data_IF_472909176273
#
_entry.id   IF_472909176273
#
_cell.length_a   1.000
_cell.length_b   1.000
_cell.length_c   1.000
_cell.angle_alpha   90.00
_cell.angle_beta   90.00
_cell.angle_gamma   90.00
#
_symmetry.space_group_name_H-M   'P 1'
#
loop_
_entity.id
_entity.type
_entity.pdbx_description
1 polymer ?
#
# COMPACT_ATOMS: atom_id res chain seq x y z
N UNK A 1 16.38 -42.65 3.41
CA UNK A 1 14.93 -42.39 2.71
C UNK A 1 15.49 -41.31 1.57
N UNK A 2 15.42 -41.44 0.36
CA UNK A 2 15.19 -40.37 -0.74
C UNK A 2 14.91 -39.10 -0.31
N UNK A 3 14.86 -38.07 -0.49
CA UNK A 3 14.44 -36.66 0.19
C UNK A 3 13.72 -36.52 -1.28
N UNK A 4 12.40 -36.38 -0.73
CA UNK A 4 12.12 -35.94 -2.20
C UNK A 4 11.59 -34.36 -2.46
N UNK A 5 12.43 -33.98 -3.95
CA UNK A 5 12.21 -32.37 -4.18
C UNK A 5 11.30 -32.35 -5.21
N UNK A 6 10.58 -31.05 -5.13
CA UNK A 6 9.53 -30.76 -6.67
C UNK A 6 10.56 -29.73 -7.24
N UNK A 7 10.54 -29.63 -8.61
CA UNK A 7 11.02 -28.71 -9.09
C UNK A 7 9.64 -27.69 -9.71
N UNK A 8 9.15 -26.39 -9.40
CA UNK A 8 8.21 -26.02 -10.20
C UNK A 8 8.37 -25.30 -11.47
N UNK A 9 7.81 -25.27 -12.01
CA UNK A 9 7.81 -24.53 -13.34
C UNK A 9 7.10 -23.31 -13.49
N UNK A 10 6.10 -22.99 -13.33
CA UNK A 10 4.55 -22.30 -12.96
C UNK A 10 4.16 -21.74 -11.94
N UNK A 11 3.04 -21.06 -12.21
CA UNK A 11 2.04 -20.46 -11.34
C UNK A 11 0.94 -22.46 -10.92
N UNK A 12 0.58 -22.49 -12.26
CA UNK A 12 -0.18 -24.28 -12.21
C UNK A 12 0.48 -25.58 -11.08
N UNK A 13 1.72 -25.20 -11.39
CA UNK A 13 2.55 -26.03 -10.61
C UNK A 13 2.32 -25.80 -9.05
N UNK A 14 2.45 -24.58 -8.75
CA UNK A 14 2.54 -24.09 -7.70
C UNK A 14 1.23 -24.06 -6.86
N UNK A 15 0.14 -23.60 -7.05
CA UNK A 15 -1.33 -23.82 -6.89
C UNK A 15 -2.03 -25.42 -6.58
N UNK A 16 -1.33 -26.63 -7.43
CA UNK A 16 -1.59 -27.94 -7.20
C UNK A 16 -1.08 -28.28 -6.00
N UNK A 17 0.42 -27.57 -5.30
CA UNK A 17 0.54 -27.83 -4.27
C UNK A 17 0.06 -27.18 -2.91
N UNK A 18 -0.64 -25.86 -3.06
CA UNK A 18 -0.89 -25.43 -2.26
C UNK A 18 -2.53 -25.87 -1.86
N UNK A 19 -3.33 -26.31 -3.27
CA UNK A 19 -4.50 -27.40 -2.81
C UNK A 19 -4.19 -28.77 -2.32
N UNK A 20 -3.16 -29.66 -2.76
CA UNK A 20 -2.86 -30.86 -1.63
C UNK A 20 -2.50 -30.50 -0.27
N UNK A 21 -1.86 -29.21 0.14
CA UNK A 21 -1.61 -28.89 1.64
C UNK A 21 -2.97 -28.66 2.71
N UNK A 22 -3.43 -27.79 1.55
CA UNK A 22 -5.26 -27.28 2.11
C UNK A 22 -5.78 -28.83 2.44
N UNK A 23 -5.82 -29.56 1.45
CA UNK A 23 -6.67 -31.20 1.31
C UNK A 23 -6.09 -31.73 2.66
N UNK A 24 -4.98 -31.39 3.48
CA UNK A 24 -4.20 -32.05 4.33
C UNK A 24 -3.13 -33.43 3.88
N UNK A 25 -2.92 -33.27 2.62
CA UNK A 25 -1.82 -34.15 1.71
C UNK A 25 -0.61 -33.84 2.21
N UNK A 26 0.45 -35.30 2.13
CA UNK A 26 1.94 -35.00 1.96
C UNK A 26 2.02 -33.89 1.14
N UNK A 27 3.44 -33.13 1.67
CA UNK A 27 4.04 -32.24 0.55
C UNK A 27 5.45 -32.72 0.29
N UNK A 28 6.49 -32.51 -1.10
CA UNK A 28 7.36 -32.83 -0.77
C UNK A 28 8.25 -32.50 0.52
N UNK A 29 9.39 -32.91 0.23
CA UNK A 29 10.81 -32.74 1.71
C UNK A 29 11.28 -31.04 1.16
N UNK A 30 11.47 -30.85 -0.44
CA UNK A 30 11.87 -29.45 -0.52
C UNK A 30 10.74 -29.65 -1.94
N UNK A 31 11.00 -27.85 -2.18
CA UNK A 31 11.40 -27.00 -3.19
C UNK A 31 12.64 -26.80 -4.20
N UNK A 32 12.19 -26.45 -5.45
CA UNK A 32 13.51 -25.64 -6.26
C UNK A 32 12.50 -24.95 -7.66
N UNK A 33 12.90 -23.93 -8.06
CA UNK A 33 11.95 -22.98 -8.53
C UNK A 33 12.50 -23.03 -10.28
N UNK A 34 12.51 -23.29 -11.26
CA UNK A 34 12.94 -23.18 -12.77
C UNK A 34 12.00 -21.95 -13.93
N UNK A 35 12.51 -20.89 -14.18
CA UNK A 35 11.35 -20.01 -15.16
C UNK A 35 10.43 -19.46 -14.22
N UNK A 36 10.13 -19.86 -13.23
CA UNK A 36 8.74 -19.19 -12.38
C UNK A 36 9.45 -19.02 -10.94
N UNK A 37 9.50 -17.80 -10.49
CA UNK A 37 8.15 -16.77 -10.37
C UNK A 37 8.52 -15.65 -10.85
N UNK A 38 9.44 -15.91 -12.08
CA UNK A 38 9.48 -14.46 -12.83
C UNK A 38 8.83 -13.61 -13.34
N UNK A 39 9.17 -12.27 -14.04
CA UNK A 39 8.02 -11.66 -14.32
C UNK A 39 8.19 -11.08 -15.24
N UNK A 40 7.30 -10.97 -16.40
CA UNK A 40 7.26 -10.65 -17.35
C UNK A 40 6.26 -10.12 -18.00
N UNK A 41 6.86 -8.29 -17.97
CA UNK A 41 6.12 -7.27 -18.67
C UNK A 41 6.51 -6.88 -20.24
N UNK A 42 5.46 -5.83 -21.24
CA UNK A 42 5.51 -5.73 -22.25
C UNK A 42 4.83 -4.28 -21.74
N UNK A 43 5.47 -3.22 -22.28
CA UNK A 43 5.03 -1.75 -22.53
C UNK A 43 4.89 -1.58 -24.02
N UNK A 44 4.33 -0.58 -24.65
CA UNK A 44 4.02 0.25 -25.97
C UNK A 44 3.49 1.40 -26.08
N UNK A 45 3.80 1.71 -27.14
CA UNK A 45 3.88 3.27 -26.93
C UNK A 45 5.30 3.95 -27.48
N UNK A 46 5.27 5.39 -28.46
CA UNK A 46 6.48 6.35 -28.66
C UNK A 46 7.73 5.88 -28.18
N UNK A 47 8.16 6.35 -26.21
CA UNK A 47 8.61 6.29 -25.70
C UNK A 47 9.50 4.82 -25.21
N UNK A 48 8.68 4.12 -25.65
CA UNK A 48 8.92 2.11 -25.52
C UNK A 48 9.59 1.46 -26.80
N UNK A 49 10.42 1.62 -27.37
CA UNK A 49 10.98 1.33 -28.72
C UNK A 49 12.71 0.63 -28.18
N UNK A 50 12.58 -0.16 -27.24
CA UNK A 50 14.12 -0.47 -26.56
C UNK A 50 13.90 0.48 -25.58
N UNK A 51 13.79 1.53 -24.72
CA UNK A 51 14.44 2.42 -23.77
C UNK A 51 12.88 2.13 -22.49
N UNK A 52 13.47 2.44 -21.54
CA UNK A 52 12.73 2.60 -20.10
C UNK A 52 12.71 3.67 -19.86
N UNK A 53 11.26 4.86 -19.71
CA UNK A 53 11.63 5.65 -18.68
C UNK A 53 11.82 6.09 -17.24
N UNK A 54 12.73 7.01 -16.67
CA UNK A 54 12.13 7.30 -15.17
C UNK A 54 11.36 6.53 -14.36
N UNK A 55 10.18 7.34 -14.87
CA UNK A 55 9.04 6.64 -14.19
C UNK A 55 8.55 5.39 -14.05
N UNK A 56 9.09 4.26 -15.60
CA UNK A 56 8.88 2.86 -15.17
C UNK A 56 9.95 2.53 -14.38
N UNK A 57 11.67 2.82 -14.19
CA UNK A 57 12.68 2.77 -13.65
C UNK A 57 11.85 2.70 -12.12
N UNK A 58 11.40 4.20 -11.97
CA UNK A 58 10.90 3.96 -10.20
C UNK A 58 9.83 2.89 -9.71
N UNK A 59 8.75 2.35 -10.41
CA UNK A 59 8.26 1.55 -10.35
C UNK A 59 9.00 0.31 -9.61
N UNK A 60 10.20 0.04 -10.48
CA UNK A 60 10.63 -1.34 -10.18
C UNK A 60 11.95 -0.96 -8.94
N UNK A 61 12.16 0.16 -9.04
CA UNK A 61 13.08 0.77 -7.12
C UNK A 61 11.79 0.69 -6.18
N UNK A 62 10.63 0.82 -6.80
CA UNK A 62 9.96 0.68 -5.22
C UNK A 62 9.58 -0.52 -4.70
N UNK A 63 9.44 -1.62 -6.02
CA UNK A 63 9.47 -3.11 -5.82
C UNK A 63 10.48 -3.65 -5.29
N UNK A 64 11.64 -3.42 -5.52
CA UNK A 64 12.87 -3.72 -4.71
C UNK A 64 12.76 -3.32 -3.27
N UNK A 65 12.32 -2.37 -2.97
CA UNK A 65 12.29 -1.76 -1.84
C UNK A 65 11.22 -2.41 -0.88
N UNK A 66 10.28 -3.00 -1.56
CA UNK A 66 9.64 -3.73 -1.00
C UNK A 66 9.68 -5.03 -0.60
N UNK A 67 10.49 -6.12 -1.90
CA UNK A 67 11.49 -6.91 -1.57
C UNK A 67 12.44 -7.15 -0.03
N UNK A 68 13.06 -5.71 0.03
CA UNK A 68 14.07 -5.53 1.08
C UNK A 68 13.31 -5.68 2.00
N UNK A 69 12.05 -5.21 2.27
CA UNK A 69 11.22 -5.10 3.05
C UNK A 69 10.91 -6.80 3.89
N UNK A 70 10.72 -6.95 3.04
CA UNK A 70 9.90 -8.85 2.70
C UNK A 70 11.05 -9.27 3.23
N UNK A 71 11.96 -9.60 2.84
CA UNK A 71 12.93 -10.32 2.96
C UNK A 71 13.60 -9.99 4.64
N UNK A 72 13.58 -9.03 4.66
CA UNK A 72 13.84 -8.31 6.21
C UNK A 72 12.89 -8.93 7.27
N UNK A 73 11.38 -8.48 7.02
CA UNK A 73 10.43 -9.76 7.85
C UNK A 73 10.63 -10.82 8.22
N UNK A 74 11.14 -11.93 6.98
CA UNK A 74 11.14 -13.16 6.93
C UNK A 74 12.43 -13.49 8.02
N UNK A 75 13.46 -12.83 7.58
CA UNK A 75 14.60 -13.12 8.40
C UNK A 75 14.77 -12.44 9.72
N UNK A 76 14.30 -10.74 9.95
CA UNK A 76 14.16 -11.17 11.15
C UNK A 76 12.83 -10.31 12.07
N UNK A 77 12.15 -10.71 11.51
CA UNK A 77 10.87 -10.71 12.18
C UNK A 77 10.20 -9.16 11.89
N UNK A 78 10.56 -7.94 11.58
CA UNK A 78 10.76 -6.68 11.50
C UNK A 78 10.63 -6.25 9.97
N UNK A 79 9.54 -5.33 9.35
CA UNK A 79 9.84 -4.87 8.11
C UNK A 79 10.84 -3.83 7.93
N UNK A 80 12.22 -4.00 8.86
CA UNK A 80 13.25 -2.94 7.94
C UNK A 80 14.79 -3.42 7.77
N UNK A 81 14.23 -2.30 6.30
CA UNK A 81 15.30 -2.62 5.51
C UNK A 81 17.07 -2.45 5.76
N UNK A 82 16.86 -1.76 6.77
CA UNK A 82 18.41 -1.26 7.55
C UNK A 82 19.05 -2.32 8.42
N UNK A 83 18.58 -3.41 8.59
CA UNK A 83 18.74 -4.36 9.46
C UNK A 83 19.64 -5.23 8.14
N UNK A 84 19.41 -5.18 6.43
CA UNK A 84 20.11 -6.22 5.91
C UNK A 84 21.52 -5.54 5.56
N UNK A 85 22.25 -6.20 5.65
CA UNK A 85 23.67 -6.33 5.52
C UNK A 85 23.87 -5.75 3.97
N UNK A 86 24.82 -5.84 3.43
CA UNK A 86 25.20 -5.32 1.76
C UNK A 86 25.33 -6.31 1.20
N UNK A 87 25.75 -7.32 1.56
CA UNK A 87 25.67 -8.77 0.81
C UNK A 87 24.05 -9.39 0.60
N UNK A 88 23.81 -9.03 1.77
CA UNK A 88 22.26 -9.98 1.91
C UNK A 88 21.36 -9.20 1.07
N UNK A 89 20.89 -7.68 0.98
CA UNK A 89 20.81 -6.30 -0.36
C UNK A 89 21.15 -6.85 -1.88
N UNK A 90 22.48 -6.97 -1.79
CA UNK A 90 23.07 -8.19 -3.36
C UNK A 90 22.31 -9.03 -3.47
N UNK A 91 22.04 -10.36 -3.07
CA UNK A 91 21.78 -11.58 -2.77
C UNK A 91 19.95 -11.29 -3.03
N UNK A 92 19.68 -10.12 -2.76
CA UNK A 92 18.05 -10.46 -3.70
C UNK A 92 17.01 -9.58 -4.59
N UNK A 93 18.88 -9.01 -4.85
CA UNK A 93 18.59 -7.77 -6.06
C UNK A 93 17.95 -8.17 -7.26
N UNK A 94 16.72 -7.56 -7.68
CA UNK A 94 15.85 -8.07 -8.70
C UNK A 94 16.66 -7.70 -10.54
N UNK A 95 16.98 -8.75 -11.26
CA UNK A 95 17.54 -8.17 -12.32
C UNK A 95 16.36 -7.78 -13.28
N UNK A 96 16.80 -6.44 -13.91
CA UNK A 96 15.22 -6.18 -15.07
C UNK A 96 16.15 -5.86 -16.32
N UNK A 97 15.99 -7.06 -16.81
CA UNK A 97 16.25 -7.22 -18.44
C UNK A 97 15.51 -6.65 -19.41
N UNK A 98 15.87 -6.07 -20.23
CA UNK A 98 15.30 -5.57 -21.68
C UNK A 98 15.38 -5.78 -22.85
N UNK A 99 15.02 -6.41 -23.44
CA UNK A 99 15.26 -7.49 -24.90
C UNK A 99 15.21 -6.39 -25.82
N UNK A 100 15.96 -6.83 -26.61
CA UNK A 100 16.48 -6.59 -28.24
C UNK A 100 15.24 -6.02 -28.68
N UNK A 101 15.00 -4.73 -29.66
CA UNK A 101 13.67 -4.27 -30.27
C UNK A 101 12.25 -4.15 -29.47
N UNK A 102 12.06 -4.61 -28.32
CA UNK A 102 11.08 -4.69 -27.72
C UNK A 102 10.66 -4.05 -26.31
N UNK A 103 10.26 -3.19 -26.12
CA UNK A 103 9.97 -2.98 -24.56
C UNK A 103 9.66 -4.54 -23.90
N UNK A 104 9.90 -5.40 -23.75
CA UNK A 104 9.49 -6.63 -23.19
C UNK A 104 10.95 -6.57 -22.05
N UNK A 105 10.50 -6.41 -20.70
CA UNK A 105 10.95 -6.52 -19.31
C UNK A 105 10.79 -8.00 -19.14
N UNK A 106 11.85 -8.38 -18.48
CA UNK A 106 11.88 -9.65 -17.56
C UNK A 106 12.12 -8.82 -16.14
N UNK A 107 11.84 -9.82 -15.49
CA UNK A 107 12.24 -9.07 -13.64
C UNK A 107 12.39 -10.69 -13.33
N UNK A 108 13.73 -10.90 -12.83
CA UNK A 108 14.25 -12.00 -12.57
C UNK A 108 14.53 -11.67 -10.91
N UNK A 109 13.23 -13.22 -10.50
CA UNK A 109 13.39 -13.27 -9.02
C UNK A 109 13.94 -14.17 -8.00
N UNK A 110 14.94 -15.17 -8.75
CA UNK A 110 16.15 -16.10 -8.48
C UNK A 110 16.94 -16.13 -7.35
N UNK A 111 17.23 -14.89 -7.13
CA UNK A 111 18.15 -14.64 -5.94
C UNK A 111 16.86 -14.25 -4.66
N UNK A 112 16.43 -13.41 -5.03
CA UNK A 112 15.40 -13.58 -3.61
C UNK A 112 14.41 -14.50 -3.22
N UNK A 113 13.89 -15.70 -4.39
CA UNK A 113 13.30 -16.99 -3.88
C UNK A 113 14.16 -17.61 -3.53
N UNK A 114 15.85 -17.52 -3.68
CA UNK A 114 16.96 -18.51 -3.32
C UNK A 114 16.90 -18.24 -1.83
N UNK A 115 17.34 -17.08 -1.45
CA UNK A 115 16.85 -16.44 0.06
C UNK A 115 15.95 -16.83 0.91
N UNK A 116 14.73 -16.59 0.54
CA UNK A 116 13.22 -17.30 0.79
C UNK A 116 13.33 -18.61 1.47
N UNK A 117 14.12 -19.76 0.58
CA UNK A 117 14.89 -21.02 0.75
C UNK A 117 14.65 -21.04 2.00
N UNK A 118 16.58 -20.24 1.74
CA UNK A 118 17.33 -20.65 3.16
C UNK A 118 17.02 -20.35 4.44
N UNK A 119 16.66 -19.09 4.19
CA UNK A 119 15.57 -18.35 5.43
C UNK A 119 14.72 -19.71 6.25
N UNK A 120 14.06 -19.71 5.33
CA UNK A 120 13.11 -20.97 5.47
C UNK A 120 13.74 -22.21 6.12
N UNK A 121 14.29 -23.18 5.69
CA UNK A 121 14.83 -23.89 5.56
C UNK A 121 15.71 -23.81 7.79
N UNK A 122 16.25 -22.79 7.84
CA UNK A 122 16.76 -22.60 9.47
C UNK A 122 15.64 -22.19 10.81
N UNK A 123 14.79 -22.71 10.41
CA UNK A 123 13.54 -22.14 10.98
C UNK A 123 12.44 -23.10 11.45
N UNK A 124 11.59 -24.12 10.45
CA UNK A 124 10.69 -24.66 10.63
C UNK A 124 10.43 -26.39 10.27
N UNK A 125 9.34 -26.58 10.02
CA UNK A 125 9.40 -28.26 9.52
C UNK A 125 9.58 -28.25 8.42
N UNK A 126 9.78 -29.19 7.29
CA UNK A 126 9.93 -29.70 5.79
C UNK A 126 8.70 -29.02 5.05
N UNK A 127 7.61 -29.75 5.96
CA UNK A 127 5.75 -29.52 4.70
C UNK A 127 6.02 -27.91 5.17
N UNK A 128 6.06 -27.21 6.35
CA UNK A 128 6.14 -25.52 6.63
C UNK A 128 7.02 -24.71 5.97
N UNK A 129 7.93 -25.39 5.56
CA UNK A 129 9.04 -24.22 4.60
C UNK A 129 8.43 -24.41 3.02
N UNK A 130 7.80 -25.67 2.12
CA UNK A 130 7.45 -25.84 1.28
C UNK A 130 6.37 -24.81 0.91
N UNK A 131 5.67 -24.99 2.08
CA UNK A 131 4.15 -24.02 1.84
C UNK A 131 4.68 -22.52 1.76
N UNK A 132 5.02 -22.50 2.51
CA UNK A 132 5.58 -21.06 3.38
C UNK A 132 6.80 -20.21 1.50
N UNK A 133 7.57 -21.09 1.64
CA UNK A 133 8.03 -20.79 0.20
C UNK A 133 7.11 -20.18 -1.41
N UNK A 134 6.21 -21.52 -1.34
CA UNK A 134 5.27 -21.31 -2.53
C UNK A 134 4.31 -19.96 -2.02
N UNK A 135 3.80 -20.02 -0.62
CA UNK A 135 3.08 -18.71 -0.56
C UNK A 135 3.58 -17.65 -0.75
N UNK A 136 5.16 -17.41 -0.66
CA UNK A 136 5.75 -16.21 -0.88
C UNK A 136 5.96 -16.27 -2.81
N UNK A 137 6.14 -17.33 -3.66
CA UNK A 137 6.33 -16.84 -4.68
C UNK A 137 5.07 -16.80 -5.58
N UNK A 138 3.93 -17.23 -5.19
CA UNK A 138 2.72 -16.78 -5.34
C UNK A 138 2.04 -15.41 -5.17
N UNK A 139 2.60 -15.12 -3.88
CA UNK A 139 2.07 -13.72 -3.32
C UNK A 139 3.52 -12.57 -4.82
N UNK A 140 4.50 -13.30 -5.03
CA UNK A 140 5.35 -11.87 -5.80
C UNK A 140 5.26 -12.20 -6.89
N UNK A 141 4.95 -13.40 -7.83
CA UNK A 141 5.12 -13.82 -9.07
C UNK A 141 3.91 -14.51 -9.60
N UNK A 142 3.20 -14.89 -8.63
CA UNK A 142 1.57 -15.36 -8.94
C UNK A 142 0.80 -14.89 -9.90
N UNK A 143 0.29 -14.72 -10.94
CA UNK A 143 -0.85 -14.06 -11.82
C UNK A 143 -2.26 -13.84 -11.13
N UNK A 144 -2.33 -15.04 -10.75
CA UNK A 144 -4.00 -15.06 -10.05
C UNK A 144 -3.73 -13.80 -8.65
N UNK A 145 -2.69 -13.84 -8.27
CA UNK A 145 -3.16 -12.45 -6.81
C UNK A 145 -2.93 -11.26 -7.70
N UNK A 146 -2.31 -11.42 -8.54
CA UNK A 146 -2.25 -9.75 -9.09
C UNK A 146 -3.48 -9.46 -10.03
N UNK A 147 -4.40 -10.32 -10.56
CA UNK A 147 -5.39 -10.45 -11.10
C UNK A 147 -6.45 -10.09 -10.32
N UNK A 148 -6.37 -10.65 -9.41
CA UNK A 148 -7.57 -10.01 -7.95
C UNK A 148 -7.13 -8.95 -7.39
N UNK A 149 -5.81 -8.24 -7.42
CA UNK A 149 -5.47 -7.36 -7.01
C UNK A 149 -6.37 -5.95 -7.86
N UNK A 150 -6.12 -5.91 -9.35
CA UNK A 150 -6.74 -5.46 -10.07
C UNK A 150 -8.22 -5.33 -9.92
N UNK A 151 -8.54 -6.62 -9.58
CA UNK A 151 -10.13 -6.95 -9.70
C UNK A 151 -10.83 -6.17 -7.44
N UNK A 152 -10.09 -6.37 -7.41
CA UNK A 152 -10.06 -5.42 -5.78
C UNK A 152 -10.24 -3.85 -5.89
N UNK A 153 -9.26 -3.53 -7.18
CA UNK A 153 -8.73 -1.71 -7.10
C UNK A 153 -10.25 -1.57 -7.97
N UNK A 154 -10.65 -2.50 -8.92
CA UNK A 154 -11.56 -1.70 -9.77
C UNK A 154 -12.81 -1.77 -8.45
N UNK A 155 -13.46 -2.70 -7.62
CA UNK A 155 -14.38 -2.69 -6.90
C UNK A 155 -14.39 -1.54 -5.92
N UNK A 156 -13.38 -1.19 -5.47
CA UNK A 156 -12.68 -0.19 -4.74
C UNK A 156 -13.23 1.26 -5.61
N UNK A 157 -12.43 1.09 -6.77
CA UNK A 157 -12.84 2.63 -7.68
C UNK A 157 -14.08 2.58 -7.96
N UNK A 158 -14.78 1.50 -8.18
CA UNK A 158 -16.66 1.38 -8.19
C UNK A 158 -17.51 2.07 -7.14
N UNK A 159 -16.62 1.86 -5.91
CA UNK A 159 -17.68 2.32 -4.92
C UNK A 159 -17.22 3.85 -4.69
N UNK A 160 -16.01 4.12 -4.95
CA UNK A 160 -15.45 5.86 -4.88
C UNK A 160 -16.00 6.90 -5.99
N UNK A 161 -16.37 6.23 -6.77
CA UNK A 161 -16.75 6.99 -8.71
C UNK A 161 -18.06 7.38 -8.11
N UNK A 162 -18.30 8.71 -8.50
CA UNK A 162 -19.62 9.27 -8.78
C UNK A 162 -20.32 9.59 -9.78
N UNK A 163 -19.64 9.72 -11.13
CA UNK A 163 -20.17 9.43 -12.41
C UNK A 163 -20.74 7.92 -12.87
N UNK A 164 -21.93 7.78 -13.12
CA UNK A 164 -22.84 6.80 -13.77
C UNK A 164 -22.12 6.27 -15.13
N UNK A 165 -21.18 6.61 -15.60
CA UNK A 165 -20.91 6.25 -16.61
C UNK A 165 -19.73 5.61 -16.75
N UNK A 166 -18.45 5.95 -15.50
CA UNK A 166 -17.29 5.70 -15.15
C UNK A 166 -17.86 4.16 -14.59
N UNK A 167 -18.53 4.37 -13.38
CA UNK A 167 -18.87 3.29 -13.14
C UNK A 167 -19.40 1.80 -14.07
N UNK A 168 -20.24 2.13 -14.84
CA UNK A 168 -20.53 1.24 -15.71
C UNK A 168 -19.61 0.76 -16.49
N UNK A 169 -18.39 1.79 -16.96
CA UNK A 169 -17.73 1.32 -18.22
C UNK A 169 -16.58 -0.02 -16.69
N UNK A 170 -16.21 0.62 -15.85
CA UNK A 170 -15.68 -0.27 -15.17
C UNK A 170 -16.75 -1.63 -14.95
N UNK A 171 -17.99 -1.64 -14.39
CA UNK A 171 -18.59 -3.07 -14.11
C UNK A 171 -18.28 -3.77 -15.50
N UNK A 172 -18.25 -3.19 -16.47
CA UNK A 172 -17.97 -4.15 -17.91
C UNK A 172 -16.30 -4.70 -17.86
N UNK A 173 -15.44 -4.28 -17.12
CA UNK A 173 -14.15 -5.22 -16.84
C UNK A 173 -14.42 -6.42 -15.80
N UNK A 174 -13.42 -7.37 -16.55
CA UNK A 174 -13.52 -8.64 -15.51
C UNK A 174 -12.04 -9.08 -15.52
N UNK A 175 -11.74 -8.86 -14.42
CA UNK A 175 -10.33 -9.14 -14.72
C UNK A 175 -9.49 -11.28 -13.74
N UNK A 176 -11.31 -11.86 -13.69
CA UNK A 176 -10.47 -13.00 -12.77
C UNK A 176 -12.28 -13.92 -13.57
N UNK A 177 -11.39 -15.13 -13.90
CA UNK A 177 -12.53 -15.22 -14.12
C UNK A 177 -12.83 -16.95 -13.28
N UNK A 178 -14.08 -17.34 -13.14
CA UNK A 178 -14.37 -18.19 -12.13
C UNK A 178 -13.42 -19.12 -11.61
N UNK A 179 -12.09 -19.81 -12.37
CA UNK A 179 -11.53 -20.98 -12.21
C UNK A 179 -10.20 -19.60 -11.28
N UNK A 180 -10.18 -18.63 -11.76
CA UNK A 180 -8.89 -17.74 -10.87
C UNK A 180 -9.76 -16.91 -9.79
N UNK A 181 -11.06 -17.35 -9.53
CA UNK A 181 -11.69 -16.67 -8.64
C UNK A 181 -11.70 -17.80 -7.64
N UNK A 182 -11.68 -19.16 -7.83
CA UNK A 182 -11.68 -20.22 -6.98
C UNK A 182 -9.99 -20.14 -6.12
N UNK A 183 -9.46 -20.41 -7.05
CA UNK A 183 -7.58 -20.61 -6.79
C UNK A 183 -7.54 -19.12 -6.14
N UNK A 184 -8.23 -17.94 -6.14
CA UNK A 184 -7.61 -16.82 -5.27
C UNK A 184 -8.19 -17.06 -3.82
N UNK A 185 -9.16 -17.60 -3.55
CA UNK A 185 -9.88 -17.59 -2.44
C UNK A 185 -9.58 -19.20 -1.70
N UNK A 186 -8.64 -20.22 -2.19
CA UNK A 186 -8.03 -21.10 -2.01
C UNK A 186 -6.92 -20.17 -1.67
N UNK A 187 -6.03 -19.11 -2.26
CA UNK A 187 -4.55 -18.77 -1.61
C UNK A 187 -5.05 -17.74 -0.82
N UNK A 188 -6.31 -16.74 -0.79
CA UNK A 188 -6.60 -16.19 0.82
C UNK A 188 -6.86 -16.81 1.70
N UNK A 189 -7.64 -18.33 1.84
CA UNK A 189 -7.61 -19.31 2.62
C UNK A 189 -5.95 -19.42 3.23
N UNK A 190 -5.15 -19.71 2.31
CA UNK A 190 -3.50 -20.41 2.80
C UNK A 190 -3.36 -18.84 3.64
N UNK A 191 -2.82 -17.52 3.00
CA UNK A 191 -2.45 -16.41 3.43
C UNK A 191 -3.35 -16.21 4.70
N UNK A 192 -5.04 -16.50 5.19
CA UNK A 192 -5.51 -16.23 6.68
C UNK A 192 -4.35 -17.29 7.34
N UNK A 193 -4.28 -18.55 7.15
CA UNK A 193 -3.61 -19.75 8.32
C UNK A 193 -2.38 -19.38 8.56
N UNK A 194 -1.25 -18.38 7.97
CA UNK A 194 -0.13 -18.03 7.76
C UNK A 194 0.35 -16.57 8.02
N UNK A 195 -0.01 -16.09 9.15
CA UNK A 195 0.36 -14.87 9.55
C UNK A 195 1.40 -14.14 8.81
N UNK A 196 2.70 -14.70 8.52
CA UNK A 196 4.07 -14.18 8.19
C UNK A 196 3.56 -14.52 6.04
N UNK A 197 2.29 -14.87 5.64
CA UNK A 197 2.33 -14.89 4.40
C UNK A 197 0.97 -13.69 3.99
N UNK A 198 0.35 -13.21 5.31
CA UNK A 198 -0.14 -11.93 5.21
C UNK A 198 0.04 -10.48 5.20
N UNK A 199 1.49 -10.58 5.80
CA UNK A 199 2.17 -9.41 5.98
C UNK A 199 3.36 -9.62 4.65
N UNK A 200 3.56 -10.25 3.84
CA UNK A 200 4.40 -10.55 2.86
C UNK A 200 3.13 -10.01 1.44
N UNK A 201 1.94 -10.62 1.77
CA UNK A 201 0.67 -10.06 0.56
C UNK A 201 0.74 -8.47 0.99
N UNK A 202 0.69 -7.91 1.78
CA UNK A 202 0.57 -6.32 1.87
C UNK A 202 1.85 -5.63 1.59
N UNK A 203 3.29 -6.23 1.27
CA UNK A 203 3.91 -5.61 0.84
C UNK A 203 4.25 -5.68 -0.78
N UNK A 204 3.74 -7.13 -1.17
CA UNK A 204 3.54 -7.13 -2.64
C UNK A 204 2.49 -6.21 -2.77
N UNK A 205 1.33 -6.03 -2.37
CA UNK A 205 0.21 -5.07 -2.87
C UNK A 205 0.79 -3.66 -2.86
N UNK A 206 1.76 -3.31 -2.44
CA UNK A 206 2.29 -1.62 -2.41
C UNK A 206 3.12 -2.30 -3.57
N UNK A 207 4.14 -3.23 -3.77
CA UNK A 207 4.39 -3.32 -5.25
C UNK A 207 3.85 -3.09 -6.34
N UNK A 208 2.86 -3.84 -6.71
CA UNK A 208 1.65 -3.66 -7.45
C UNK A 208 1.26 -2.57 -7.69
N UNK A 209 0.87 -1.74 -7.13
CA UNK A 209 0.36 -0.83 -7.07
C UNK A 209 1.26 0.16 -7.50
N UNK A 210 2.32 0.28 -7.14
CA UNK A 210 3.16 1.64 -8.01
C UNK A 210 3.90 1.26 -9.18
N UNK A 211 4.07 -0.41 -9.09
CA UNK A 211 4.08 -1.12 -10.37
C UNK A 211 3.34 -0.27 -11.53
N UNK A 212 1.84 -1.00 -11.43
CA UNK A 212 0.76 -0.20 -12.22
C UNK A 212 0.74 1.46 -12.39
N UNK A 213 1.12 2.06 -11.17
CA UNK A 213 1.17 3.49 -11.17
C UNK A 213 2.29 4.08 -12.57
N UNK A 214 3.42 3.03 -12.33
CA UNK A 214 4.56 3.27 -13.23
C UNK A 214 4.15 3.18 -14.63
N UNK A 215 3.25 2.61 -14.98
CA UNK A 215 2.67 2.44 -16.72
C UNK A 215 2.26 3.35 -17.06
N UNK A 216 1.13 4.08 -16.38
CA UNK A 216 0.15 5.13 -16.53
C UNK A 216 0.93 5.59 -17.97
N UNK A 217 2.18 6.37 -18.55
CA UNK A 217 2.61 6.62 -19.76
C UNK A 217 3.19 5.82 -20.46
N UNK A 218 2.64 4.48 -20.37
CA UNK A 218 2.72 3.60 -21.36
C UNK A 218 1.25 3.70 -22.54
N UNK A 219 1.11 3.43 -23.66
CA UNK A 219 -0.17 2.94 -24.11
C UNK A 219 -1.20 2.14 -23.55
N UNK A 220 0.03 1.47 -23.55
CA UNK A 220 -0.30 -0.24 -22.57
C UNK A 220 0.50 -0.94 -22.36
N UNK A 221 0.38 -1.14 -21.22
CA UNK A 221 1.25 -2.08 -20.09
C UNK A 221 0.19 -4.43 -20.28
N UNK A 222 1.20 -4.90 -20.58
CA UNK A 222 1.17 -6.20 -19.94
C UNK A 222 1.88 -6.64 -19.10
N UNK A 223 0.87 -7.82 -17.77
CA UNK A 223 1.95 -8.31 -17.14
C UNK A 223 0.99 -9.78 -17.23
N UNK A 224 1.96 -10.29 -17.62
CA UNK A 224 1.91 -12.16 -18.03
C UNK A 224 0.57 -11.79 -18.46
N UNK A 225 0.11 -11.90 -19.04
CA UNK A 225 -1.07 -11.98 -20.33
C UNK A 225 -2.41 -10.60 -20.14
N UNK A 226 -2.27 -10.22 -19.03
CA UNK A 226 -2.98 -9.39 -18.34
C UNK A 226 -2.74 -7.72 -18.62
N UNK A 227 -3.18 -7.31 -20.19
CA UNK A 227 -3.31 -5.85 -20.69
C UNK A 227 -3.92 -4.90 -20.06
N UNK A 228 -3.50 -4.03 -19.63
CA UNK A 228 -3.92 -2.66 -19.30
C UNK A 228 -3.59 -1.44 -19.84
N UNK A 229 -4.43 -0.51 -20.56
CA UNK A 229 -4.11 0.72 -20.97
C UNK A 229 -4.13 1.66 -20.10
N UNK A 230 -3.72 2.67 -20.62
CA UNK A 230 -3.36 4.17 -19.53
C UNK A 230 -4.37 4.60 -18.89
N UNK A 231 -5.59 4.75 -19.09
CA UNK A 231 -6.83 5.06 -18.98
C UNK A 231 -6.89 4.10 -17.72
N UNK A 232 -7.17 3.01 -18.04
CA UNK A 232 -7.63 1.82 -16.99
C UNK A 232 -6.46 1.53 -15.40
N UNK A 233 -4.98 1.89 -16.33
CA UNK A 233 -3.97 1.80 -15.04
C UNK A 233 -4.33 3.13 -14.13
N UNK A 234 -4.40 4.48 -14.75
CA UNK A 234 -4.94 5.56 -13.74
C UNK A 234 -5.69 5.30 -13.48
N UNK A 235 -7.22 4.71 -13.79
CA UNK A 235 -8.56 4.88 -12.85
C UNK A 235 -8.00 3.63 -11.58
N UNK A 236 -7.36 2.93 -12.08
CA UNK A 236 -7.07 1.65 -10.75
C UNK A 236 -6.05 2.15 -9.74
N UNK A 237 -5.23 2.96 -10.10
CA UNK A 237 -4.67 3.66 -9.14
C UNK A 237 -4.85 5.06 -8.30
N UNK A 238 -5.69 5.77 -9.05
CA UNK A 238 -5.90 6.91 -8.43
C UNK A 238 -7.22 6.60 -7.51
N UNK A 239 -6.63 6.53 -6.22
CA UNK A 239 -7.76 6.87 -4.94
C UNK A 239 -8.31 7.97 -5.30
N UNK A 240 -9.89 7.62 -4.90
CA UNK A 240 -10.47 9.02 -4.56
C UNK A 240 -9.91 10.20 -3.76
N UNK A 241 -9.92 11.50 -3.98
CA UNK A 241 -9.46 12.54 -2.87
C UNK A 241 -10.34 12.34 -1.93
N UNK A 242 -9.75 11.44 -0.72
CA UNK A 242 -10.28 12.16 0.43
C UNK A 242 -10.78 13.44 0.85
N UNK A 243 -12.22 13.68 0.85
CA UNK A 243 -12.23 14.90 1.00
C UNK A 243 -12.58 14.86 2.69
N UNK A 244 -11.61 16.06 2.77
CA UNK A 244 -11.65 16.17 4.04
C UNK A 244 -13.06 17.11 4.57
N UNK A 245 -13.38 16.56 5.87
CA UNK A 245 -14.79 16.43 5.82
C UNK A 245 -14.41 17.64 6.97
N UNK A 246 -15.73 19.20 7.13
CA UNK A 246 -15.34 20.14 7.86
C UNK A 246 -16.72 19.74 8.93
N UNK A 247 -15.81 19.53 10.23
CA UNK A 247 -16.42 19.36 11.58
C UNK A 247 -16.31 20.67 12.64
N UNK A 248 -17.03 20.85 13.49
CA UNK A 248 -17.78 21.59 14.29
C UNK A 248 -17.24 20.92 15.27
N UNK A 249 -16.18 21.28 16.47
CA UNK A 249 -15.64 21.16 17.36
C UNK A 249 -15.66 22.63 18.93
N UNK A 250 -17.08 23.27 18.32
CA UNK A 250 -17.58 24.12 19.66
C UNK A 250 -17.66 23.71 20.68
N UNK A 251 -17.49 24.29 21.96
CA UNK A 251 -17.15 23.75 23.14
C UNK A 251 -16.08 24.80 24.25
N UNK A 252 -16.31 24.51 25.61
CA UNK A 252 -15.27 25.01 26.22
C UNK A 252 -14.06 24.66 26.37
N UNK A 253 -13.35 25.88 26.16
CA UNK A 253 -11.23 24.80 25.84
C UNK A 253 -10.58 25.89 27.18
N UNK A 254 -9.25 25.44 27.45
CA UNK A 254 -8.71 25.99 28.03
C UNK A 254 -7.57 26.73 27.02
N UNK A 255 -7.47 27.91 26.89
CA UNK A 255 -5.70 28.01 26.23
C UNK A 255 -4.64 27.84 26.96
N UNK A 256 -3.95 27.04 26.14
CA UNK A 256 -2.60 26.20 26.81
C UNK A 256 -0.85 27.20 25.97
N UNK A 257 -1.22 27.42 24.92
CA UNK A 257 -0.32 28.49 24.16
C UNK A 257 -0.64 29.08 22.88
N UNK A 258 -0.08 30.23 22.80
CA UNK A 258 -0.42 31.15 22.07
C UNK A 258 0.88 31.18 21.06
N UNK A 259 1.22 31.71 20.10
CA UNK A 259 2.07 31.65 19.03
C UNK A 259 1.86 32.62 17.97
N UNK A 260 2.13 33.96 18.18
CA UNK A 260 2.28 35.03 17.56
C UNK A 260 3.58 35.48 16.72
N UNK A 261 4.31 34.42 16.17
CA UNK A 261 5.50 34.55 15.34
C UNK A 261 4.94 35.58 13.95
N UNK A 262 3.76 34.74 13.52
CA UNK A 262 2.97 35.37 11.90
C UNK A 262 2.38 36.18 12.25
N UNK A 263 2.93 37.29 11.68
CA UNK A 263 2.40 39.03 11.58
C UNK A 263 0.67 38.58 10.99
N UNK A 264 0.46 37.70 10.24
CA UNK A 264 -1.05 37.32 10.05
C UNK A 264 -2.04 36.68 10.46
N UNK A 265 -1.51 35.77 11.26
CA UNK A 265 -2.02 34.89 11.94
C UNK A 265 -1.43 34.13 13.23
N UNK A 266 -2.42 33.91 14.19
CA UNK A 266 -2.28 33.95 15.65
C UNK A 266 -2.31 31.75 15.51
N UNK A 267 -1.55 30.74 16.25
CA UNK A 267 -1.68 29.87 16.24
C UNK A 267 -1.63 29.73 17.84
N UNK A 268 -2.69 28.94 18.21
CA UNK A 268 -3.51 28.68 19.43
C UNK A 268 -3.30 27.32 20.04
N UNK A 269 -3.25 26.46 20.91
CA UNK A 269 -3.14 25.30 21.31
C UNK A 269 -4.55 25.46 21.92
N UNK A 270 -5.54 24.39 22.07
CA UNK A 270 -5.95 24.76 23.01
C UNK A 270 -6.71 23.08 23.90
N UNK A 271 -6.82 23.35 24.60
CA UNK A 271 -8.02 21.86 25.61
C UNK A 271 -8.89 21.76 25.52
N UNK A 272 -10.20 20.50 24.88
CA UNK A 272 -10.96 20.60 25.98
C UNK A 272 -11.44 20.33 27.12
N UNK A 273 -12.20 21.31 27.99
CA UNK A 273 -12.85 20.94 29.24
C UNK A 273 -12.93 19.62 29.59
N UNK A 274 -13.94 19.21 28.69
CA UNK A 274 -14.72 18.01 28.81
C UNK A 274 -14.24 16.93 28.70
N UNK A 275 -13.62 16.53 27.35
CA UNK A 275 -12.73 15.56 26.60
C UNK A 275 -11.28 15.68 26.25
N UNK A 276 -10.45 16.79 27.38
CA UNK A 276 -9.24 16.59 27.51
C UNK A 276 -8.67 16.44 26.09
N UNK A 277 -9.58 16.96 25.05
CA UNK A 277 -8.59 16.44 23.52
C UNK A 277 -8.18 18.05 22.94
N UNK A 278 -6.93 17.94 22.97
CA UNK A 278 -5.87 19.16 22.57
C UNK A 278 -6.09 19.14 21.23
N UNK A 279 -5.80 20.71 20.98
CA UNK A 279 -5.81 20.93 18.87
C UNK A 279 -5.27 21.71 19.19
N UNK A 280 -4.43 22.06 18.04
CA UNK A 280 -3.97 23.34 17.24
C UNK A 280 -4.58 24.05 16.46
N UNK A 281 -5.34 25.24 16.46
CA UNK A 281 -6.25 26.02 16.18
C UNK A 281 -5.38 27.74 15.39
N UNK A 282 -5.94 27.70 14.45
CA UNK A 282 -5.33 29.29 13.97
C UNK A 282 -6.51 30.45 13.80
N UNK A 283 -6.33 31.49 14.46
CA UNK A 283 -7.29 32.66 14.34
C UNK A 283 -6.78 33.30 13.32
N UNK A 284 -7.92 33.70 12.34
CA UNK A 284 -7.69 34.59 11.51
C UNK A 284 -7.91 36.05 11.61
N UNK A 285 -6.83 36.65 11.34
CA UNK A 285 -6.88 38.28 12.04
C UNK A 285 -7.99 39.32 11.69
N UNK A 286 -8.77 38.37 10.25
CA UNK A 286 -9.90 38.83 10.18
C UNK A 286 -11.65 38.95 10.61
N UNK A 287 -11.08 38.40 11.65
CA UNK A 287 -12.10 38.11 12.52
C UNK A 287 -11.63 38.94 14.23
N UNK A 288 -9.85 39.39 14.37
CA UNK A 288 -9.99 40.22 15.58
C UNK A 288 -10.24 41.59 15.68
N UNK A 289 -10.58 41.80 14.38
CA UNK A 289 -11.08 43.04 14.05
C UNK A 289 -12.38 43.69 15.19
N UNK A 290 -12.77 42.31 15.68
CA UNK A 290 -14.24 42.70 16.57
C UNK A 290 -13.09 42.27 18.14
N UNK A 291 -12.88 43.47 18.33
CA UNK A 291 -12.29 44.18 19.81
C UNK A 291 -12.69 43.10 21.02
N UNK A 292 -13.73 42.59 21.23
CA UNK A 292 -14.81 41.58 21.80
C UNK A 292 -13.91 40.22 22.16
N UNK A 293 -13.59 39.62 20.96
CA UNK A 293 -12.86 38.11 20.77
C UNK A 293 -11.84 38.29 20.89
N UNK A 294 -10.86 39.48 20.35
CA UNK A 294 -9.44 39.12 20.85
C UNK A 294 -9.21 39.78 22.56
N UNK A 295 -9.92 40.56 22.96
CA UNK A 295 -10.15 40.63 24.59
C UNK A 295 -10.85 39.18 25.38
N UNK A 296 -11.35 38.68 24.86
CA UNK A 296 -11.86 37.28 25.57
C UNK A 296 -10.95 36.41 25.86
N UNK A 297 -10.16 36.68 24.43
CA UNK A 297 -8.96 35.39 23.82
C UNK A 297 -7.89 35.72 24.95
N UNK A 298 -7.81 36.48 25.02
CA UNK A 298 -6.48 37.60 25.79
C UNK A 298 -6.77 37.17 27.32
N UNK A 299 -7.87 37.37 27.58
CA UNK A 299 -8.52 37.36 29.26
C UNK A 299 -8.38 35.91 29.31
N UNK A 300 -8.74 34.97 28.50
CA UNK A 300 -9.14 33.53 28.75
C UNK A 300 -7.29 32.85 28.94
N UNK A 301 -6.21 33.40 28.39
CA UNK A 301 -5.26 32.54 28.51
C UNK A 301 -4.48 33.57 29.84
N UNK A 302 -4.59 34.61 30.26
CA UNK A 302 -3.91 35.49 31.35
C UNK A 302 -4.48 34.51 32.67
N UNK A 303 -5.95 35.13 32.16
CA UNK A 303 -6.59 34.16 33.87
C UNK A 303 -6.68 33.03 33.71
N UNK A 304 -5.78 32.61 32.81
CA UNK A 304 -5.91 30.57 32.77
C UNK A 304 -7.26 30.11 33.39
N UNK A 305 -8.40 30.83 32.69
CA UNK A 305 -9.80 30.52 32.67
C UNK A 305 -10.67 30.17 31.12
N UNK A 306 -10.90 29.26 31.44
CA UNK A 306 -11.69 28.36 30.41
C UNK A 306 -12.67 29.48 29.44
N UNK A 307 -12.54 28.99 27.96
CA UNK A 307 -13.80 30.42 27.40
C UNK A 307 -14.58 29.03 26.43
N UNK A 308 -14.99 29.82 25.53
CA UNK A 308 -15.98 29.06 24.53
C UNK A 308 -15.47 29.25 23.43
N UNK A 309 -15.23 28.60 22.70
CA UNK A 309 -14.85 28.28 21.28
C UNK A 309 -15.69 28.10 20.26
N UNK A 310 -15.97 28.76 19.16
CA UNK A 310 -16.68 27.82 17.89
C UNK A 310 -15.63 27.51 16.92
N UNK A 311 -15.40 26.26 16.73
CA UNK A 311 -13.97 25.98 15.91
C UNK A 311 -14.58 24.89 14.82
N UNK A 312 -13.86 25.21 13.66
CA UNK A 312 -14.16 24.89 12.62
C UNK A 312 -12.84 24.14 12.06
N UNK A 313 -13.19 22.80 11.85
CA UNK A 313 -12.27 21.34 11.70
C UNK A 313 -12.04 21.11 10.11
N UNK A 314 -10.70 20.89 9.91
CA UNK A 314 -10.81 19.80 9.02
C UNK A 314 -10.15 18.47 9.87
N UNK A 315 -11.57 17.30 9.08
CA UNK A 315 -10.88 15.92 9.72
C UNK A 315 -10.58 15.71 8.21
N UNK A 316 -9.55 15.25 8.57
CA UNK A 316 -9.32 13.39 7.41
C UNK A 316 -8.60 12.44 8.00
N UNK A 317 -9.56 10.95 8.24
CA UNK A 317 -9.03 9.49 8.69
C UNK A 317 -9.06 9.87 9.81
N UNK A 318 -10.05 10.51 10.96
CA UNK A 318 -10.14 10.34 12.61
C UNK A 318 -9.05 11.74 13.07
N UNK A 319 -8.44 12.07 11.93
CA UNK A 319 -7.20 13.16 12.42
C UNK A 319 -7.15 14.92 12.38
N UNK A 320 -7.63 15.62 12.96
CA UNK A 320 -7.40 16.74 12.53
C UNK A 320 -6.07 17.54 11.97
N UNK A 321 -6.57 17.60 10.80
CA UNK A 321 -5.62 17.93 9.65
C UNK A 321 -5.68 19.98 9.98
N UNK A 322 -6.77 20.39 10.23
CA UNK A 322 -6.14 21.98 10.45
C UNK A 322 -7.76 22.49 11.26
N UNK A 323 -7.67 22.89 12.05
CA UNK A 323 -8.74 23.62 12.88
C UNK A 323 -8.52 25.43 12.94
N UNK A 324 -9.41 26.16 13.08
CA UNK A 324 -9.60 27.65 12.80
C UNK A 324 -11.06 28.02 13.59
N UNK A 325 -10.24 29.07 15.14
CA UNK A 325 -11.41 29.60 15.43
C UNK A 325 -12.44 30.35 14.70
N UNK A 326 -13.66 30.44 14.70
CA UNK A 326 -14.67 31.07 14.07
C UNK A 326 -15.36 32.23 15.28
N UNK A 327 -15.38 31.90 16.53
CA UNK A 327 -15.65 32.63 17.51
C UNK A 327 -15.02 32.12 18.99
N UNK A 328 -15.01 33.47 20.09
CA UNK A 328 -14.55 33.49 21.28
C UNK A 328 -15.81 34.06 22.07
N UNK A 329 -15.81 33.96 22.98
CA UNK A 329 -17.07 34.38 24.23
C UNK A 329 -16.33 34.12 25.72
N UNK A 330 -16.71 34.84 26.84
CA UNK A 330 -16.42 34.85 27.70
C UNK A 330 -17.17 33.63 28.84
N UNK A 331 -16.83 32.76 29.03
CA UNK A 331 -17.95 31.83 30.00
C UNK A 331 -17.92 33.35 31.61
N UNK A 332 -19.30 33.02 31.32
CA UNK A 332 -19.95 34.19 32.79
C UNK A 332 -20.15 32.96 33.85
#
# INVERSE_FOLDING_TARGET
MEISTAVIHSEEDALRFVEMYIAGQDLPDGISFEGWPNLTFRLTGDKFHGSLTPSVMKGFVEMQAQINRAYALLKYGVPDPRKLSKEEKEAIEIQVNVENGSSLIEVNMDGFMGEVIQTAVSKVGPQEIVITVLGVALIWGGVVLFKKYLEDRKEIRMAEVKSESEREHLATMRFMSEQETKRSELLTQLIKEKPKLDNMERLAHDAKTDIVKSFVKADTAQIDGVVLDADLSKNLTTNARRKSMEIRLDGNYRIEKVDSTDPESFKVQVRNVDSDLRISCIVQDVFLDASEHKKALQHAEWDRKPVHLSINAKELDGEIKSAIILYVKEIT
#
